data_IF_634691209935
#
_entry.id   IF_634691209935
#
_cell.length_a   1.000
_cell.length_b   1.000
_cell.length_c   1.000
_cell.angle_alpha   90.00
_cell.angle_beta   90.00
_cell.angle_gamma   90.00
#
_symmetry.space_group_name_H-M   'P 1'
#
loop_
_entity.id
_entity.type
_entity.pdbx_description
1 polymer ?
#
# COMPACT_ATOMS: atom_id res chain seq x y z
N UNK A 1 -2.88 -17.52 -15.53
CA UNK A 1 -1.80 -17.93 -15.08
C UNK A 1 -0.79 -16.81 -14.85
N UNK A 2 -0.36 -16.99 -13.92
CA UNK A 2 0.31 -15.93 -13.41
C UNK A 2 0.95 -14.56 -14.18
N UNK A 3 0.04 -13.22 -14.25
CA UNK A 3 0.36 -12.20 -15.12
C UNK A 3 1.37 -11.47 -14.00
N UNK A 4 2.69 -11.42 -14.70
CA UNK A 4 3.45 -11.49 -13.14
C UNK A 4 3.00 -10.08 -12.39
N UNK A 5 3.85 -10.19 -11.18
CA UNK A 5 3.37 -8.80 -10.47
C UNK A 5 4.48 -8.09 -11.04
N UNK A 6 3.98 -7.07 -11.17
CA UNK A 6 4.73 -5.83 -12.14
C UNK A 6 6.10 -5.12 -11.52
N UNK A 7 7.29 -4.90 -12.33
CA UNK A 7 8.45 -5.04 -11.43
C UNK A 7 8.20 -3.75 -10.22
N UNK A 8 6.82 -2.72 -10.88
CA UNK A 8 6.94 -1.50 -10.23
C UNK A 8 5.93 -1.83 -8.57
N UNK A 9 5.05 -3.00 -8.65
CA UNK A 9 4.38 -3.60 -7.27
C UNK A 9 5.41 -4.14 -6.70
N UNK A 10 6.36 -4.96 -7.55
CA UNK A 10 7.96 -5.45 -6.13
C UNK A 10 8.31 -4.34 -5.47
N UNK A 11 8.56 -3.68 -6.37
CA UNK A 11 9.35 -2.17 -5.87
C UNK A 11 8.81 -1.58 -5.17
N UNK A 12 7.42 -1.19 -5.25
CA UNK A 12 6.92 -0.76 -4.18
C UNK A 12 6.60 -1.59 -2.23
N UNK A 13 6.93 -3.00 -2.78
CA UNK A 13 6.84 -4.15 -1.81
C UNK A 13 8.20 -4.17 -1.02
N UNK A 14 9.29 -4.19 -1.99
CA UNK A 14 10.69 -3.99 -1.14
C UNK A 14 11.01 -2.10 -0.49
N UNK A 15 10.20 -1.72 -1.16
CA UNK A 15 10.82 -0.04 -0.47
C UNK A 15 9.59 0.52 0.27
N UNK A 16 8.80 -0.56 1.10
CA UNK A 16 7.09 -0.28 1.86
C UNK A 16 7.55 1.43 2.87
N UNK A 17 8.89 0.72 3.61
CA UNK A 17 8.77 0.57 5.04
C UNK A 17 9.43 2.32 4.72
N UNK A 18 9.95 2.81 3.86
CA UNK A 18 10.98 4.12 3.45
C UNK A 18 9.70 5.05 2.57
N UNK A 19 9.15 4.49 1.73
CA UNK A 19 8.33 4.91 1.39
C UNK A 19 7.26 5.44 2.27
N UNK A 20 6.17 4.69 3.04
CA UNK A 20 5.63 4.96 4.27
C UNK A 20 6.20 6.02 4.77
N UNK A 21 7.47 6.03 5.39
CA UNK A 21 7.99 7.13 6.25
C UNK A 21 8.13 8.55 5.80
N UNK A 22 8.49 8.62 4.27
CA UNK A 22 8.63 9.48 3.36
C UNK A 22 7.36 10.74 3.39
N UNK A 23 5.87 9.15 3.02
CA UNK A 23 4.82 9.92 2.68
C UNK A 23 3.79 10.16 3.94
N UNK A 24 4.01 9.59 4.92
CA UNK A 24 3.36 10.08 6.13
C UNK A 24 4.30 10.96 6.80
N UNK A 25 5.52 11.31 7.04
CA UNK A 25 6.36 12.32 7.57
C UNK A 25 6.71 11.76 9.27
N UNK A 26 6.50 10.95 9.23
CA UNK A 26 6.29 10.31 10.75
C UNK A 26 7.26 9.09 10.55
N UNK A 27 7.79 8.46 11.51
CA UNK A 27 8.94 7.35 11.69
C UNK A 27 7.41 6.19 11.61
N UNK A 28 7.97 5.11 11.29
CA UNK A 28 7.08 3.61 10.59
C UNK A 28 7.95 2.73 11.17
N UNK A 29 6.99 1.92 12.37
CA UNK A 29 7.80 0.85 13.09
C UNK A 29 7.71 -0.39 12.41
N UNK A 30 6.49 -0.38 11.82
CA UNK A 30 6.13 -2.11 10.95
C UNK A 30 5.18 -1.59 9.69
N UNK A 31 5.60 -1.95 8.72
CA UNK A 31 4.45 -2.05 7.80
C UNK A 31 4.37 -3.70 7.26
N UNK A 32 2.54 -3.90 6.69
CA UNK A 32 2.37 -5.29 6.54
C UNK A 32 1.09 -5.24 5.67
N UNK A 33 1.41 -6.16 4.46
CA UNK A 33 0.33 -6.15 3.28
C UNK A 33 -0.74 -6.77 3.94
N UNK A 34 -1.95 -5.85 3.66
CA UNK A 34 -3.26 -6.22 4.26
C UNK A 34 -3.96 -6.81 2.90
N UNK A 35 -5.08 -7.41 3.52
CA UNK A 35 -6.01 -7.68 2.12
C UNK A 35 -7.16 -7.03 1.71
N UNK A 36 -7.14 -6.65 0.61
CA UNK A 36 -7.17 -5.28 0.04
C UNK A 36 -8.85 -5.21 -0.02
N UNK A 37 -9.53 -5.67 0.92
CA UNK A 37 -11.74 -5.41 1.30
C UNK A 37 -11.20 -4.84 2.62
N UNK A 38 -11.25 -2.99 2.81
CA UNK A 38 -11.85 -2.01 3.58
C UNK A 38 -13.09 -2.33 2.88
N UNK A 39 -14.48 -2.82 3.75
CA UNK A 39 -15.84 -2.33 3.39
C UNK A 39 -16.07 -1.30 3.96
N UNK A 40 -16.06 -0.27 2.42
CA UNK A 40 -16.60 1.24 2.51
C UNK A 40 -17.94 1.27 1.30
N UNK A 41 -19.35 1.60 1.52
CA UNK A 41 -19.88 1.21 1.43
C UNK A 41 -20.21 2.21 -0.01
N UNK A 42 -19.82 3.17 -0.91
CA UNK A 42 -19.30 4.47 -1.46
C UNK A 42 -18.68 4.48 -2.18
N UNK A 43 -17.94 3.44 -3.24
CA UNK A 43 -17.00 3.08 -4.95
C UNK A 43 -16.13 2.49 -3.94
N UNK A 44 -16.10 1.34 -4.61
CA UNK A 44 -15.10 0.01 -5.00
C UNK A 44 -14.01 0.63 -6.22
N UNK A 45 -13.22 1.72 -5.39
CA UNK A 45 -11.72 1.64 -5.80
C UNK A 45 -11.07 0.36 -5.41
N UNK A 46 -10.68 -0.53 -6.30
CA UNK A 46 -9.73 -1.83 -5.76
C UNK A 46 -8.52 -1.75 -6.19
N UNK A 47 -7.92 -1.17 -4.93
CA UNK A 47 -6.32 -0.95 -4.88
C UNK A 47 -5.12 -1.86 -5.27
N UNK A 48 -4.35 -1.39 -5.87
CA UNK A 48 -3.91 -2.75 -6.18
C UNK A 48 -3.21 -3.37 -5.48
N UNK A 49 -2.55 -2.44 -4.67
CA UNK A 49 -1.70 -2.54 -3.08
C UNK A 49 -2.10 -2.20 -2.12
N UNK A 50 -2.61 -3.05 -0.52
CA UNK A 50 -2.81 -2.43 0.29
C UNK A 50 -1.76 -2.62 1.52
N UNK A 51 -1.75 -1.37 2.42
CA UNK A 51 -0.52 -2.36 3.34
C UNK A 51 -1.22 -1.53 4.84
N UNK A 52 -1.04 -2.18 5.87
CA UNK A 52 -1.18 -1.41 7.16
C UNK A 52 0.19 -1.00 7.90
N UNK A 53 0.37 0.08 8.17
CA UNK A 53 1.38 0.66 8.76
C UNK A 53 0.72 1.34 10.46
N UNK A 54 2.08 0.76 10.84
CA UNK A 54 1.75 1.05 12.33
C UNK A 54 3.27 1.83 12.41
N UNK A 55 2.17 3.18 13.14
CA UNK A 55 3.33 4.24 13.73
C UNK A 55 3.72 4.19 15.02
N UNK A 56 4.31 5.33 15.76
CA UNK A 56 4.82 5.54 16.82
C UNK A 56 3.57 6.05 17.67
N UNK A 57 3.28 4.88 18.82
CA UNK A 57 2.40 5.60 19.70
C UNK A 57 1.41 4.80 19.42
N UNK A 58 1.15 3.23 19.07
CA UNK A 58 0.21 2.40 18.66
C UNK A 58 -0.87 3.02 17.33
N UNK A 59 -0.45 4.31 16.55
CA UNK A 59 -1.35 5.06 16.00
C UNK A 59 -0.98 3.72 14.70
N UNK A 60 -2.54 3.39 14.03
CA UNK A 60 -2.29 2.85 12.52
C UNK A 60 -2.87 3.90 11.66
N UNK A 61 -2.30 3.96 10.58
CA UNK A 61 -2.54 3.83 9.19
C UNK A 61 -2.63 3.06 8.39
N UNK A 62 -3.57 3.34 7.41
CA UNK A 62 -3.87 2.26 6.09
C UNK A 62 -3.35 2.60 4.76
N UNK A 63 -2.32 2.75 3.65
CA UNK A 63 -1.99 2.87 2.44
C UNK A 63 -2.56 2.14 1.27
N UNK A 64 -3.40 3.06 0.75
CA UNK A 64 -3.82 2.35 -0.31
C UNK A 64 -3.21 2.99 -1.52
N UNK A 65 -2.48 1.83 -2.60
CA UNK A 65 -1.86 2.20 -3.59
C UNK A 65 -1.91 1.78 -4.98
N UNK A 66 -2.24 2.66 -5.83
CA UNK A 66 -2.90 2.31 -6.92
C UNK A 66 -1.74 2.74 -8.13
N UNK A 67 -1.13 1.77 -9.34
CA UNK A 67 -0.38 1.90 -10.29
C UNK A 67 -1.55 2.27 -11.80
N UNK A 68 -0.84 3.62 -11.59
CA UNK A 68 -1.66 3.94 -13.39
C UNK A 68 -0.38 3.73 -14.17
N UNK A 69 -0.81 2.37 -15.14
CA UNK A 69 0.43 2.60 -16.37
C UNK A 69 -0.41 3.12 -17.92
N UNK A 70 0.28 3.02 -18.83
CA UNK A 70 0.13 3.54 -20.02
C UNK A 70 -1.39 3.16 -20.66
N UNK A 71 -2.54 3.49 -20.61
CA UNK A 71 -3.63 3.25 -21.43
C UNK A 71 -3.56 2.61 -22.31
N UNK A 72 -3.70 1.02 -23.30
CA UNK A 72 -3.74 1.21 -24.80
C UNK A 72 -4.63 1.77 -25.17
#
# INVERSE_FOLDING_TARGET
>A
MAKTDSPLKQLVLMCIEDFATWLLGEEVQAVAPAPGELHRPLDPVQPDQVFQVTLARERTAVLHIEFQGPRS
#
